data_IF_889727034712
#
_entry.id   IF_889727034712
#
_cell.length_a   1.000
_cell.length_b   1.000
_cell.length_c   1.000
_cell.angle_alpha   90.00
_cell.angle_beta   90.00
_cell.angle_gamma   90.00
#
_symmetry.space_group_name_H-M   'P 1'
#
loop_
_entity.id
_entity.type
_entity.pdbx_description
1 polymer ?
#
# COMPACT_ATOMS: atom_id res chain seq x y z
N UNK A 1 12.36 3.29 -22.98
CA UNK A 1 12.04 3.13 -22.40
C UNK A 1 11.14 2.59 -21.57
N UNK A 2 11.30 2.60 -21.49
CA UNK A 2 10.83 2.01 -20.91
C UNK A 2 9.48 1.89 -20.59
N UNK A 3 9.14 2.08 -20.63
CA UNK A 3 7.67 1.95 -20.17
C UNK A 3 7.72 1.68 -19.08
N UNK A 4 8.19 0.49 -19.25
CA UNK A 4 8.29 -0.05 -18.32
C UNK A 4 8.57 0.85 -17.06
N UNK A 5 9.07 1.55 -17.13
CA UNK A 5 9.69 2.15 -16.18
C UNK A 5 8.34 3.16 -15.65
N UNK A 6 7.11 2.88 -16.20
CA UNK A 6 6.18 3.70 -15.43
C UNK A 6 5.68 3.43 -14.08
N UNK A 7 5.88 2.45 -13.80
CA UNK A 7 5.54 1.65 -12.51
C UNK A 7 6.58 2.34 -11.88
N UNK A 8 7.67 2.60 -11.94
CA UNK A 8 9.00 3.32 -11.54
C UNK A 8 8.59 4.93 -11.51
N UNK A 9 8.12 5.08 -11.52
CA UNK A 9 7.64 6.90 -11.30
C UNK A 9 6.37 7.01 -10.34
N UNK A 10 6.17 6.02 -9.70
CA UNK A 10 5.44 6.04 -8.36
C UNK A 10 6.65 6.37 -7.64
N UNK A 11 6.76 7.63 -7.30
CA UNK A 11 7.83 7.80 -6.27
C UNK A 11 7.39 8.49 -4.85
N UNK A 12 6.76 7.97 -4.02
CA UNK A 12 6.87 8.42 -2.87
C UNK A 12 7.35 9.57 -2.13
N UNK A 13 8.38 10.05 -2.35
CA UNK A 13 8.75 11.05 -2.14
C UNK A 13 8.37 12.57 -3.02
N UNK A 14 7.92 12.25 -3.94
CA UNK A 14 7.56 12.86 -5.61
C UNK A 14 5.90 13.15 -5.40
N UNK A 15 4.88 12.11 -5.12
CA UNK A 15 3.93 12.53 -5.50
C UNK A 15 3.09 10.94 -4.06
N UNK A 16 3.48 11.30 -2.70
CA UNK A 16 2.71 10.63 -1.97
C UNK A 16 1.27 10.11 -2.19
N UNK A 17 0.45 10.86 -2.73
CA UNK A 17 -0.95 10.72 -3.01
C UNK A 17 -0.71 9.69 -4.34
N UNK A 18 -0.48 9.42 -5.49
CA UNK A 18 -0.33 8.75 -6.33
C UNK A 18 0.41 7.59 -5.67
N UNK A 19 1.66 7.03 -4.65
CA UNK A 19 2.20 6.22 -4.41
C UNK A 19 0.78 5.77 -3.60
N UNK A 20 0.55 6.14 -2.42
CA UNK A 20 -0.38 5.57 -1.69
C UNK A 20 -1.76 5.08 -2.87
N UNK A 21 -2.28 5.61 -3.80
CA UNK A 21 -3.40 4.83 -4.25
C UNK A 21 -2.94 3.76 -4.84
N UNK A 22 -1.68 3.78 -5.40
CA UNK A 22 -1.05 2.49 -6.19
C UNK A 22 -0.88 1.53 -5.02
N UNK A 23 -0.79 1.76 -3.77
CA UNK A 23 -0.35 0.43 -2.70
C UNK A 23 -1.92 0.31 -2.20
N UNK A 24 -3.30 1.17 -2.11
CA UNK A 24 -4.24 0.68 -2.25
C UNK A 24 -4.92 -0.31 -3.08
N UNK A 25 -4.42 -0.28 -4.67
CA UNK A 25 -4.91 -0.98 -5.12
C UNK A 25 -4.42 -2.48 -5.16
N UNK A 26 -3.46 -2.71 -5.03
CA UNK A 26 -2.19 -3.58 -4.85
C UNK A 26 -2.91 -4.56 -3.43
N UNK A 27 -3.08 -3.68 -2.26
CA UNK A 27 -3.65 -3.99 -0.95
C UNK A 27 -5.33 -5.00 -1.53
N UNK A 28 -5.47 -4.04 -2.48
CA UNK A 28 -7.16 -4.32 -2.53
C UNK A 28 -7.25 -5.68 -3.45
N UNK A 29 -6.16 -5.63 -4.40
CA UNK A 29 -6.20 -6.74 -4.85
C UNK A 29 -5.45 -7.61 -4.48
N UNK A 30 -4.59 -8.04 -3.39
CA UNK A 30 -4.04 -9.09 -3.18
C UNK A 30 -5.40 -10.34 -2.49
N UNK A 31 -4.44 -11.56 -2.83
CA UNK A 31 -5.68 -12.65 -3.20
C UNK A 31 -5.90 -12.96 -1.32
N UNK A 32 -5.37 -12.78 -0.18
CA UNK A 32 -5.38 -13.67 0.77
C UNK A 32 -4.70 -12.50 1.41
N UNK A 33 -4.70 -12.76 3.12
CA UNK A 33 -4.16 -12.36 4.43
C UNK A 33 -2.68 -11.91 3.96
N UNK A 34 -2.12 -13.65 3.71
CA UNK A 34 -0.80 -13.65 3.57
C UNK A 34 -0.24 -13.05 2.55
N UNK A 35 -1.21 -12.95 1.23
CA UNK A 35 -0.44 -11.65 0.13
C UNK A 35 -0.44 -10.60 0.36
N UNK A 36 -1.60 -10.14 1.45
CA UNK A 36 -1.51 -8.71 2.12
C UNK A 36 -0.56 -8.07 2.35
N UNK A 37 0.27 -9.19 3.37
CA UNK A 37 0.72 -9.11 4.67
C UNK A 37 2.25 -8.89 3.72
N UNK A 38 2.71 -9.74 2.83
CA UNK A 38 3.64 -10.23 1.70
C UNK A 38 3.84 -8.55 1.26
N UNK A 39 2.90 -7.92 0.49
CA UNK A 39 2.93 -6.81 -0.23
C UNK A 39 3.62 -5.43 1.38
N UNK A 40 3.06 -5.57 2.30
CA UNK A 40 2.79 -4.48 2.86
C UNK A 40 4.95 -4.86 3.84
N UNK A 41 5.06 -5.70 4.24
CA UNK A 41 6.44 -6.45 4.26
C UNK A 41 7.79 -5.76 3.27
N UNK A 42 7.18 -6.01 2.11
CA UNK A 42 7.92 -5.61 0.46
C UNK A 42 7.78 -3.86 0.56
N UNK A 43 7.06 -3.04 1.31
CA UNK A 43 6.86 -1.49 1.17
C UNK A 43 7.45 -1.38 2.33
N UNK A 44 7.79 -2.05 3.68
CA UNK A 44 7.78 -1.53 4.78
C UNK A 44 8.41 -0.28 5.15
N UNK A 45 9.65 0.37 3.95
CA UNK A 45 10.34 0.97 4.41
C UNK A 45 9.64 2.64 3.71
N UNK A 46 8.76 2.22 2.99
CA UNK A 46 8.65 3.47 2.16
C UNK A 46 6.92 3.35 2.98
N UNK A 47 6.49 2.82 3.33
CA UNK A 47 5.00 2.74 4.54
C UNK A 47 6.31 3.73 5.79
N UNK A 48 6.58 3.30 6.06
CA UNK A 48 7.39 4.72 7.89
C UNK A 48 8.03 5.73 6.80
N UNK A 49 8.08 5.56 5.72
CA UNK A 49 8.72 7.64 5.27
C UNK A 49 7.58 7.85 5.08
N UNK A 50 6.30 7.26 5.02
CA UNK A 50 5.04 8.13 4.56
C UNK A 50 4.09 8.21 6.16
N UNK A 51 4.67 7.38 7.26
CA UNK A 51 3.89 7.78 8.26
C UNK A 51 4.91 9.08 8.86
N UNK A 52 5.82 9.38 8.13
CA UNK A 52 6.76 11.16 8.72
C UNK A 52 6.05 11.94 7.20
N UNK A 53 6.18 11.23 6.42
CA UNK A 53 5.29 12.70 5.10
C UNK A 53 3.93 12.84 5.40
N UNK A 54 2.87 12.12 5.84
CA UNK A 54 1.49 12.19 5.70
C UNK A 54 0.69 11.25 6.52
N UNK A 55 0.78 11.10 7.52
CA UNK A 55 0.13 10.07 9.05
C UNK A 55 -1.15 9.93 8.56
N UNK A 56 -1.80 10.79 8.09
CA UNK A 56 -3.61 10.61 7.59
C UNK A 56 -3.80 9.41 6.25
N UNK A 57 -2.70 9.66 6.01
CA UNK A 57 -3.15 8.28 4.83
C UNK A 57 -2.54 7.02 5.67
N UNK A 58 -1.56 7.20 6.38
CA UNK A 58 -1.31 6.22 7.50
C UNK A 58 -2.54 5.16 7.55
N UNK A 59 -3.56 5.94 8.35
CA UNK A 59 -4.88 6.21 8.44
C UNK A 59 -5.87 4.97 7.31
N UNK A 60 -5.36 5.68 6.31
CA UNK A 60 -6.71 5.13 5.58
C UNK A 60 -5.89 3.52 4.89
N UNK A 61 -4.76 3.29 4.86
CA UNK A 61 -4.12 2.27 4.66
C UNK A 61 -4.37 1.10 5.90
N UNK A 62 -4.08 1.57 6.78
CA UNK A 62 -4.65 0.72 8.08
C UNK A 62 -6.34 -0.02 8.69
N UNK A 63 -7.24 1.20 7.60
CA UNK A 63 -8.55 0.87 7.66
C UNK A 63 -8.70 -0.37 6.65
N UNK A 64 -7.74 0.02 5.22
CA UNK A 64 -8.10 -1.37 4.90
C UNK A 64 -7.36 -2.76 5.14
N UNK A 65 -6.74 -2.40 5.63
CA UNK A 65 -5.51 -3.86 6.24
C UNK A 65 -6.93 -4.69 6.91
N UNK A 66 -7.25 -3.62 7.93
CA UNK A 66 -8.00 -4.31 9.39
C UNK A 66 -9.57 -4.66 8.68
N UNK A 67 -10.16 -4.05 7.38
CA UNK A 67 -10.97 -4.60 7.13
C UNK A 67 -11.20 -5.65 6.35
N UNK A 68 -9.93 -6.40 5.40
CA UNK A 68 -10.02 -7.26 4.77
C UNK A 68 -9.05 -8.21 5.38
N UNK A 69 -8.92 -8.05 6.65
CA UNK A 69 -8.48 -9.11 7.87
C UNK A 69 -9.85 -9.84 8.50
N UNK A 70 -10.83 -8.62 8.61
CA UNK A 70 -12.14 -8.84 9.27
C UNK A 70 -13.16 -9.60 8.38
N UNK A 71 -12.74 -9.16 6.93
CA UNK A 71 -13.72 -10.04 6.12
C UNK A 71 -13.10 -11.56 5.78
N UNK A 72 -12.10 -11.32 5.99
CA UNK A 72 -11.44 -12.93 5.58
C UNK A 72 -11.37 -14.15 6.68
N UNK A 73 -10.83 -13.42 8.01
CA UNK A 73 -11.25 -14.22 9.21
C UNK A 73 -13.03 -14.06 9.73
N UNK A 74 -13.49 -13.57 8.67
CA UNK A 74 -15.25 -14.64 9.07
C UNK A 74 -15.43 -16.04 8.44
N UNK A 75 -14.33 -16.11 7.73
CA UNK A 75 -14.46 -17.25 6.68
C UNK A 75 -13.78 -18.47 7.58
#
# INVERSE_FOLDING_TARGET
MLPVGNCLLVDLNQNPTAWVDWLLKELNNAQSVGALAAILQAHNREINQLRSIDPVRIIHINNLIKYRKQIEGLQ
#
